data_IF_221466802862
#
_entry.id   IF_221466802862
#
_cell.length_a   1.000
_cell.length_b   1.000
_cell.length_c   1.000
_cell.angle_alpha   90.00
_cell.angle_beta   90.00
_cell.angle_gamma   90.00
#
_symmetry.space_group_name_H-M   'P 1'
#
loop_
_entity.id
_entity.type
_entity.pdbx_description
1 polymer ?
#
# COMPACT_ATOMS: atom_id res chain seq x y z
N UNK A 1 11.18 -30.45 2.64
CA UNK A 1 10.04 -29.33 3.79
C UNK A 1 10.84 -28.13 3.20
N UNK A 2 10.27 -26.84 2.42
CA UNK A 2 10.96 -26.05 1.98
C UNK A 2 10.68 -24.74 2.87
N UNK A 3 12.31 -24.36 3.43
CA UNK A 3 11.94 -23.21 4.59
C UNK A 3 11.32 -21.72 3.79
N UNK A 4 10.33 -21.54 4.59
CA UNK A 4 9.61 -20.37 4.01
C UNK A 4 10.36 -19.23 4.53
N UNK A 5 10.56 -18.59 3.80
CA UNK A 5 11.90 -17.43 4.12
C UNK A 5 11.41 -16.81 5.30
N UNK A 6 12.19 -16.65 6.56
CA UNK A 6 11.91 -15.69 7.70
C UNK A 6 11.53 -14.40 7.09
N UNK A 7 10.36 -14.05 7.43
CA UNK A 7 10.52 -12.52 7.60
C UNK A 7 11.08 -11.78 8.36
N UNK A 8 12.66 -10.99 7.70
CA UNK A 8 13.51 -10.58 8.75
C UNK A 8 13.17 -9.10 8.91
N UNK A 9 12.03 -8.70 10.14
CA UNK A 9 11.62 -7.99 10.60
C UNK A 9 12.72 -7.32 11.58
N UNK A 10 13.35 -8.12 12.28
CA UNK A 10 14.03 -7.85 13.27
C UNK A 10 15.28 -7.32 12.98
N UNK A 11 16.05 -7.42 11.67
CA UNK A 11 17.45 -6.65 11.02
C UNK A 11 17.10 -5.46 10.71
N UNK A 12 15.85 -5.10 10.87
CA UNK A 12 15.72 -3.65 9.96
C UNK A 12 15.77 -2.61 10.87
N UNK A 13 16.74 -1.62 11.65
CA UNK A 13 17.03 -0.81 12.42
C UNK A 13 17.17 0.25 11.96
N UNK A 14 17.08 0.57 10.78
CA UNK A 14 16.68 2.39 9.87
C UNK A 14 15.73 2.09 8.92
N UNK A 15 14.62 3.42 9.20
CA UNK A 15 13.63 3.95 8.02
C UNK A 15 14.34 4.50 7.10
N UNK A 16 13.78 4.60 6.09
CA UNK A 16 15.02 5.28 5.28
C UNK A 16 14.13 6.21 4.90
N UNK A 17 14.60 7.84 4.77
CA UNK A 17 14.25 9.00 4.37
C UNK A 17 13.82 9.00 3.37
N UNK A 18 13.43 10.19 2.76
CA UNK A 18 12.58 10.55 1.66
C UNK A 18 13.28 10.73 0.22
N UNK A 19 14.85 10.84 0.46
CA UNK A 19 15.51 10.62 -0.56
C UNK A 19 15.99 9.39 -0.75
N UNK A 20 16.16 8.77 0.37
CA UNK A 20 17.10 7.59 -0.04
C UNK A 20 15.72 6.48 -0.83
N UNK A 21 14.73 6.54 -0.29
CA UNK A 21 13.36 6.08 -0.86
C UNK A 21 12.86 6.12 -2.01
N UNK A 22 13.46 7.42 -2.73
CA UNK A 22 13.75 8.11 -4.09
C UNK A 22 14.58 7.38 -4.94
N UNK A 23 15.73 7.65 -4.58
CA UNK A 23 16.70 7.29 -4.78
C UNK A 23 16.41 5.61 -4.89
N UNK A 24 15.74 4.63 -4.02
CA UNK A 24 15.64 3.08 -4.44
C UNK A 24 14.70 2.87 -5.76
N UNK A 25 13.70 3.66 -5.50
CA UNK A 25 12.67 4.15 -6.77
C UNK A 25 12.87 4.05 -7.97
N UNK A 26 13.82 5.17 -8.25
CA UNK A 26 14.50 5.40 -9.55
C UNK A 26 15.47 3.77 -9.77
N UNK A 27 16.51 3.40 -8.93
CA UNK A 27 17.26 2.29 -9.19
C UNK A 27 16.14 0.83 -10.10
N UNK A 28 15.28 0.72 -8.69
CA UNK A 28 14.29 0.00 -9.64
C UNK A 28 14.29 0.02 -10.52
N UNK A 29 12.87 1.13 -10.97
CA UNK A 29 12.41 1.39 -12.33
C UNK A 29 13.71 1.38 -13.57
N UNK A 30 15.28 2.44 -13.21
CA UNK A 30 16.17 1.59 -14.07
C UNK A 30 16.48 -0.31 -14.34
N UNK A 31 16.37 -0.58 -13.96
CA UNK A 31 16.48 -1.86 -13.83
C UNK A 31 15.52 -2.45 -14.44
N UNK A 32 14.19 -2.11 -15.25
CA UNK A 32 12.66 -2.19 -15.89
C UNK A 32 12.31 -2.91 -15.30
N UNK A 33 12.09 -3.11 -13.81
CA UNK A 33 10.80 -3.44 -12.93
C UNK A 33 9.65 -2.71 -13.44
N UNK A 34 8.62 -3.32 -13.33
CA UNK A 34 7.35 -2.83 -13.80
C UNK A 34 6.37 -2.46 -12.96
N UNK A 35 6.59 -2.99 -12.02
CA UNK A 35 5.29 -2.58 -10.48
C UNK A 35 6.06 -2.56 -9.39
N UNK A 36 5.82 -1.67 -8.64
CA UNK A 36 6.21 -1.61 -7.09
C UNK A 36 5.03 -1.79 -6.13
N UNK A 37 5.22 -2.87 -5.24
CA UNK A 37 4.32 -2.71 -4.18
C UNK A 37 4.59 -2.43 -2.92
N UNK A 38 3.93 -1.11 -2.37
CA UNK A 38 4.47 -0.52 -1.02
C UNK A 38 3.70 -1.38 0.00
N UNK A 39 4.27 -1.33 1.58
CA UNK A 39 3.82 -2.19 2.37
C UNK A 39 4.72 -2.07 3.38
N UNK A 40 4.63 -3.09 4.26
CA UNK A 40 5.65 -2.86 5.32
C UNK A 40 4.34 -2.55 7.13
N UNK A 41 4.81 -1.87 7.58
CA UNK A 41 3.91 -1.15 9.32
C UNK A 41 2.16 -0.56 8.35
N UNK A 42 1.87 0.60 8.71
CA UNK A 42 1.27 1.45 7.99
C UNK A 42 1.60 2.11 7.02
N UNK A 43 1.87 1.98 5.67
CA UNK A 43 2.42 3.08 4.93
C UNK A 43 1.65 4.17 4.91
N UNK A 44 0.36 4.55 5.19
CA UNK A 44 -0.60 5.88 4.92
C UNK A 44 -0.33 6.69 6.18
N UNK A 45 0.50 6.56 7.15
CA UNK A 45 1.33 6.60 8.35
C UNK A 45 2.23 7.39 8.51
N UNK A 46 3.11 7.26 6.81
CA UNK A 46 4.19 8.06 6.61
C UNK A 46 4.05 8.85 6.04
N UNK A 47 4.60 10.47 6.56
CA UNK A 47 4.29 12.00 6.45
C UNK A 47 4.71 12.17 4.66
N UNK A 48 5.64 11.59 4.16
CA UNK A 48 5.79 11.54 2.42
C UNK A 48 5.13 10.78 1.66
N UNK A 49 4.71 9.82 2.12
CA UNK A 49 3.94 8.24 1.21
C UNK A 49 3.89 9.33 -0.01
N UNK A 50 2.18 10.51 0.06
CA UNK A 50 2.41 10.60 -1.56
C UNK A 50 3.67 11.16 -2.25
N UNK A 51 4.64 11.86 -1.89
CA UNK A 51 5.39 11.76 -2.60
C UNK A 51 6.62 10.67 -3.47
N UNK A 52 6.35 9.57 -2.66
CA UNK A 52 7.03 8.30 -2.85
C UNK A 52 5.96 7.77 -3.68
N UNK A 53 4.81 7.78 -3.49
CA UNK A 53 4.21 6.89 -4.67
C UNK A 53 3.86 7.63 -5.74
N UNK A 54 3.87 9.80 -6.10
CA UNK A 54 3.79 9.83 -6.81
C UNK A 54 5.22 10.00 -7.84
N UNK A 55 6.30 10.00 -7.33
CA UNK A 55 7.94 9.65 -7.95
C UNK A 55 7.87 8.20 -8.39
N UNK A 56 7.51 7.14 -7.96
CA UNK A 56 7.12 6.08 -8.61
C UNK A 56 6.25 5.69 -9.77
N UNK A 57 5.09 6.29 -9.77
CA UNK A 57 4.35 6.94 -10.93
C UNK A 57 4.96 7.88 -12.03
N UNK A 58 5.62 8.82 -11.57
CA UNK A 58 6.47 9.22 -12.73
C UNK A 58 7.38 8.56 -13.77
N UNK A 59 8.34 7.52 -12.48
CA UNK A 59 8.99 6.47 -13.34
C UNK A 59 8.39 5.46 -14.17
N UNK A 60 6.96 5.78 -14.26
CA UNK A 60 6.02 4.54 -14.75
C UNK A 60 5.49 3.21 -14.37
N UNK A 61 5.98 3.46 -13.31
CA UNK A 61 6.25 2.15 -12.42
C UNK A 61 4.05 1.61 -12.00
N UNK A 62 3.93 0.81 -11.74
CA UNK A 62 2.72 0.29 -11.47
C UNK A 62 2.75 0.11 -10.15
N UNK A 63 1.93 1.41 -9.53
CA UNK A 63 2.21 1.59 -8.18
C UNK A 63 1.53 0.59 -7.29
N UNK A 64 1.23 -0.06 -6.16
CA UNK A 64 0.21 -0.87 -5.62
C UNK A 64 0.72 -0.19 -3.93
N UNK A 65 -0.34 0.29 -3.01
CA UNK A 65 -0.22 0.47 -1.68
C UNK A 65 -1.01 -0.28 -0.84
N UNK A 66 -0.09 -1.29 0.33
CA UNK A 66 -1.25 -1.96 0.94
C UNK A 66 -0.90 -1.42 2.20
N UNK A 67 -2.67 -1.17 3.07
CA UNK A 67 -2.61 -0.55 4.09
C UNK A 67 -3.32 -1.77 4.36
N UNK A 68 -3.01 -1.50 6.06
CA UNK A 68 -4.04 -2.68 7.55
C UNK A 68 -5.58 -2.07 7.84
N UNK A 69 -5.66 -0.83 7.11
CA UNK A 69 -6.67 -0.01 7.91
C UNK A 69 -7.66 -0.04 6.94
N UNK A 70 -9.63 0.21 6.94
CA UNK A 70 -9.99 0.08 6.80
C UNK A 70 -11.16 1.57 6.44
N UNK A 71 -10.40 2.14 7.87
CA UNK A 71 -11.06 3.88 7.72
C UNK A 71 -10.09 4.83 7.30
N UNK A 72 -10.42 5.85 6.09
CA UNK A 72 -9.38 6.64 5.76
C UNK A 72 -10.00 8.04 5.60
N UNK A 73 -9.45 8.91 5.31
CA UNK A 73 -10.64 10.22 5.18
C UNK A 73 -9.90 9.67 3.74
N UNK A 74 -11.09 11.10 3.37
CA UNK A 74 -11.29 10.85 2.11
C UNK A 74 -10.63 11.92 1.20
N UNK A 75 -9.45 12.72 1.67
CA UNK A 75 -8.67 13.84 1.11
C UNK A 75 -7.68 13.10 0.99
N UNK A 76 -7.22 12.23 1.78
CA UNK A 76 -5.89 11.22 2.03
C UNK A 76 -5.88 10.35 0.52
N UNK A 77 -6.85 9.85 0.43
CA UNK A 77 -7.21 8.46 -0.43
C UNK A 77 -7.61 9.36 -1.74
N UNK A 78 -8.21 10.31 -1.97
CA UNK A 78 -8.28 11.11 -3.62
C UNK A 78 -6.40 11.62 -3.45
N UNK A 79 -5.42 12.24 -2.74
CA UNK A 79 -4.17 12.40 -2.67
C UNK A 79 -3.82 11.23 -3.35
N UNK A 80 -4.05 9.95 -2.96
CA UNK A 80 -3.27 8.93 -3.41
C UNK A 80 -4.00 8.17 -4.77
N UNK A 81 -5.02 8.71 -5.40
CA UNK A 81 -5.49 8.09 -6.25
C UNK A 81 -4.93 8.77 -7.60
N UNK A 82 -4.48 10.27 -7.33
CA UNK A 82 -3.73 11.00 -8.62
C UNK A 82 -2.69 10.07 -9.28
N UNK A 83 -2.13 8.72 -8.00
CA UNK A 83 -0.88 8.65 -8.54
C UNK A 83 -0.61 7.09 -8.86
N UNK A 84 -2.14 6.50 -7.75
CA UNK A 84 -2.02 4.96 -8.02
C UNK A 84 -3.80 4.29 -8.83
N UNK A 85 -3.56 3.23 -9.59
CA UNK A 85 -5.20 2.46 -10.01
C UNK A 85 -5.58 1.55 -8.78
N UNK A 86 -4.90 0.91 -8.12
CA UNK A 86 -5.23 0.11 -7.14
C UNK A 86 -4.94 0.34 -5.87
N UNK A 87 -5.81 -0.04 -4.51
CA UNK A 87 -4.95 -0.08 -3.51
C UNK A 87 -5.58 -1.13 -2.76
N UNK A 88 -4.39 -1.96 -1.64
CA UNK A 88 -5.16 -3.25 -1.67
C UNK A 88 -5.05 -3.39 -0.49
N UNK A 89 -6.21 -4.09 0.65
CA UNK A 89 -6.28 -4.26 1.93
C UNK A 89 -5.60 -5.34 2.40
N UNK A 90 -4.53 -5.13 3.57
CA UNK A 90 -4.50 -6.20 4.49
C UNK A 90 -5.39 -7.27 4.71
N UNK A 91 -5.72 -8.35 4.25
CA UNK A 91 -6.91 -9.11 5.08
C UNK A 91 -6.21 -9.98 6.37
N UNK A 92 -6.57 -9.85 7.43
CA UNK A 92 -6.66 -10.13 9.01
C UNK A 92 -7.93 -11.52 9.14
N UNK A 93 -7.53 -12.44 8.61
CA UNK A 93 -8.51 -13.49 8.12
C UNK A 93 -8.45 -14.09 9.72
N UNK A 94 -8.13 -13.88 10.99
CA UNK A 94 -8.73 -14.28 12.30
C UNK A 94 -9.68 -13.54 12.99
N UNK A 95 -9.94 -12.09 12.11
CA UNK A 95 -11.03 -11.19 12.80
C UNK A 95 -12.07 -11.78 11.49
N UNK A 96 -11.64 -11.79 10.37
CA UNK A 96 -12.71 -12.00 8.94
C UNK A 96 -13.30 -13.45 9.52
N UNK A 97 -12.54 -14.27 9.94
CA UNK A 97 -13.12 -15.29 11.09
C UNK A 97 -14.26 -15.08 11.79
N UNK A 98 -13.35 -14.77 12.85
CA UNK A 98 -14.68 -14.47 13.70
C UNK A 98 -15.32 -13.07 14.12
N UNK A 99 -15.48 -12.31 13.06
CA UNK A 99 -16.50 -11.61 12.96
C UNK A 99 -17.02 -10.63 11.01
N UNK A 100 -17.33 -11.67 10.90
CA UNK A 100 -17.42 -11.78 9.18
C UNK A 100 -18.46 -10.56 8.84
N UNK A 101 -19.44 -10.41 9.14
CA UNK A 101 -20.39 -9.06 8.95
C UNK A 101 -19.84 -7.66 9.47
N UNK A 102 -18.70 -8.02 10.39
CA UNK A 102 -18.41 -6.46 10.80
C UNK A 102 -17.27 -6.04 9.63
N UNK A 103 -16.41 -7.63 9.71
CA UNK A 103 -14.91 -7.04 8.47
C UNK A 103 -15.73 -6.87 6.81
N UNK A 104 -16.62 -7.27 6.58
CA UNK A 104 -17.37 -6.86 5.88
C UNK A 104 -18.04 -5.97 5.29
N UNK A 105 -18.77 -5.57 6.39
CA UNK A 105 -19.36 -3.75 6.61
C UNK A 105 -18.07 -2.77 6.29
N UNK A 106 -17.25 -3.14 6.62
CA UNK A 106 -15.85 -2.42 6.63
C UNK A 106 -15.00 -2.19 5.01
N UNK A 107 -15.63 -3.34 4.88
CA UNK A 107 -14.80 -3.32 3.28
C UNK A 107 -15.69 -2.99 2.86
N UNK A 108 -17.32 -2.96 2.55
CA UNK A 108 -17.76 -2.44 1.67
C UNK A 108 -17.97 -0.86 1.44
N UNK A 109 -17.52 -0.58 2.89
CA UNK A 109 -17.64 0.95 3.08
C UNK A 109 -16.37 1.54 2.26
N UNK A 110 -15.29 1.50 2.49
CA UNK A 110 -14.10 1.14 1.80
C UNK A 110 -14.37 1.27 0.22
N UNK A 111 -14.93 0.22 -0.10
CA UNK A 111 -15.56 -0.07 -1.56
C UNK A 111 -15.71 1.39 -2.37
N UNK A 112 -16.99 1.50 -1.62
CA UNK A 112 -17.57 2.68 -1.89
C UNK A 112 -16.81 3.82 -1.74
N UNK A 113 -15.98 4.04 -0.76
CA UNK A 113 -14.98 5.80 -1.00
C UNK A 113 -14.34 5.52 -1.95
N UNK A 114 -13.42 4.24 -2.53
CA UNK A 114 -12.22 4.59 -3.39
C UNK A 114 -13.03 4.40 -5.19
N UNK A 115 -14.40 3.78 -5.06
CA UNK A 115 -15.29 3.60 -6.46
C UNK A 115 -15.52 5.10 -6.50
N UNK A 116 -15.63 6.12 -5.59
CA UNK A 116 -15.81 7.42 -5.99
C UNK A 116 -14.76 7.63 -6.61
N UNK A 117 -13.57 7.81 -6.25
CA UNK A 117 -12.12 8.39 -6.40
C UNK A 117 -11.23 7.65 -7.71
N UNK A 118 -12.52 6.49 -8.36
CA UNK A 118 -12.09 5.76 -9.45
C UNK A 118 -10.37 5.23 -9.11
N UNK A 119 -10.32 4.66 -7.56
CA UNK A 119 -9.58 3.98 -7.40
C UNK A 119 -10.18 2.44 -7.11
N UNK A 120 -9.55 1.15 -7.94
CA UNK A 120 -9.69 0.29 -7.26
C UNK A 120 -9.25 -0.46 -6.21
N UNK A 121 -9.78 -1.54 -5.62
CA UNK A 121 -9.39 -2.53 -4.98
C UNK A 121 -9.28 -3.85 -4.74
N UNK A 122 -8.14 -4.23 -4.25
CA UNK A 122 -7.60 -5.11 -4.11
C UNK A 122 -7.07 -6.08 -2.59
N UNK A 123 -7.38 -7.02 -2.43
CA UNK A 123 -6.46 -7.57 -1.56
C UNK A 123 -5.52 -8.68 -1.10
N UNK A 124 -4.44 -8.47 0.00
CA UNK A 124 -3.42 -9.07 0.03
C UNK A 124 -3.45 -10.02 1.41
#
# INVERSE_FOLDING_TARGET
MLDFPERHRDDITTVLDTKEAMTIIDKIADAGVFQLAIGGGEPLMREDIISIVARAHERKLVVHVTTGRYLHELDDLRELAKYIKCLQIGIKQEELLKHPENEKEKLVQLIALTRELGLDIGAN
#
